data_IF_664508485617
#
_entry.id   IF_664508485617
#
_cell.length_a   1.000
_cell.length_b   1.000
_cell.length_c   1.000
_cell.angle_alpha   90.00
_cell.angle_beta   90.00
_cell.angle_gamma   90.00
#
_symmetry.space_group_name_H-M   'P 1'
#
loop_
_entity.id
_entity.type
_entity.pdbx_description
1 polymer ?
#
# COMPACT_ATOMS: atom_id res chain seq x y z
N UNK A 1 43.47 24.54 23.86
CA UNK A 1 43.58 23.87 22.36
C UNK A 1 42.51 22.28 23.18
N UNK A 2 43.05 21.81 24.19
CA UNK A 2 43.12 20.31 25.06
C UNK A 2 41.10 20.70 25.22
N UNK A 3 41.12 21.74 25.97
CA UNK A 3 39.43 21.39 26.62
C UNK A 3 38.74 22.38 25.40
N UNK A 4 38.75 22.52 24.80
CA UNK A 4 38.18 22.75 23.21
C UNK A 4 37.53 21.01 22.86
N UNK A 5 38.62 20.56 22.77
CA UNK A 5 38.49 19.25 21.64
C UNK A 5 37.81 18.20 22.67
N UNK A 6 37.87 18.21 24.09
CA UNK A 6 36.68 17.77 25.15
C UNK A 6 35.91 18.18 25.12
N UNK A 7 35.57 19.29 24.76
CA UNK A 7 33.90 19.59 25.17
C UNK A 7 33.29 18.94 23.36
N UNK A 8 34.00 19.34 22.40
CA UNK A 8 33.71 18.70 20.95
C UNK A 8 33.33 17.36 21.37
N UNK A 9 34.20 16.56 22.07
CA UNK A 9 33.93 15.04 21.98
C UNK A 9 33.02 15.17 22.57
N UNK A 10 32.32 15.45 24.00
CA UNK A 10 31.67 15.18 24.65
C UNK A 10 30.25 15.76 24.11
N UNK A 11 29.85 16.79 23.48
CA UNK A 11 28.61 17.23 22.43
C UNK A 11 28.43 16.04 21.38
N UNK A 12 29.09 15.18 20.64
CA UNK A 12 29.05 14.15 19.90
C UNK A 12 28.64 13.24 20.11
N UNK A 13 28.88 12.58 21.68
CA UNK A 13 28.55 11.85 22.41
C UNK A 13 27.11 11.78 22.91
N UNK A 14 25.97 13.00 22.76
CA UNK A 14 24.78 13.25 23.80
C UNK A 14 23.96 13.23 21.91
N UNK A 15 24.13 12.67 21.09
CA UNK A 15 23.29 11.80 19.96
C UNK A 15 22.32 10.36 20.24
N UNK A 16 21.38 10.92 20.90
CA UNK A 16 19.98 10.29 21.36
C UNK A 16 19.93 9.31 20.01
N UNK A 17 19.90 7.83 20.15
CA UNK A 17 19.19 6.83 19.16
C UNK A 17 17.52 7.17 19.95
N UNK A 18 16.67 7.53 18.85
CA UNK A 18 14.99 7.52 19.14
C UNK A 18 15.03 6.22 18.82
N UNK A 19 14.26 4.81 19.44
CA UNK A 19 13.52 4.01 19.09
C UNK A 19 12.57 4.39 18.64
N UNK A 20 12.17 4.10 17.67
CA UNK A 20 10.78 4.32 17.46
C UNK A 20 9.79 2.70 17.90
N UNK A 21 9.26 2.51 18.87
CA UNK A 21 8.42 1.52 18.92
C UNK A 21 7.32 1.25 17.77
N UNK A 22 7.64 0.79 17.05
CA UNK A 22 6.65 -0.09 15.80
C UNK A 22 6.08 -1.22 16.71
N UNK A 23 4.78 -1.32 16.16
CA UNK A 23 3.72 -2.57 16.57
C UNK A 23 4.08 -3.33 15.12
N UNK A 24 4.24 -4.68 15.41
CA UNK A 24 4.63 -5.63 14.57
C UNK A 24 3.57 -6.10 14.14
N UNK A 25 2.62 -5.58 13.15
CA UNK A 25 1.64 -6.02 11.99
C UNK A 25 2.84 -6.94 11.08
N UNK A 26 1.93 -7.73 10.22
CA UNK A 26 2.44 -8.44 9.06
C UNK A 26 3.10 -7.11 7.89
N UNK A 27 2.17 -6.02 8.39
CA UNK A 27 3.01 -5.06 6.97
C UNK A 27 2.56 -3.54 8.27
N UNK A 28 3.88 -2.59 7.81
CA UNK A 28 3.44 -1.01 8.23
C UNK A 28 2.59 -0.20 8.51
N UNK A 29 2.13 0.02 8.89
CA UNK A 29 1.24 1.02 8.83
C UNK A 29 1.36 1.92 7.53
N UNK A 30 2.33 2.39 6.90
CA UNK A 30 2.33 2.97 5.65
C UNK A 30 2.00 2.45 4.44
N UNK A 31 2.61 0.21 4.62
CA UNK A 31 2.19 -0.26 3.64
C UNK A 31 0.57 -0.10 3.39
N UNK A 32 -0.13 -0.03 4.63
CA UNK A 32 -1.06 -0.58 4.31
C UNK A 32 -1.98 0.78 3.62
N UNK A 33 -1.29 1.97 4.27
CA UNK A 33 -2.06 3.08 3.83
C UNK A 33 -1.90 3.56 1.98
N UNK A 34 -0.53 2.87 1.59
CA UNK A 34 0.05 2.87 -0.36
C UNK A 34 -1.37 2.14 -0.41
N UNK A 35 -1.12 0.64 -0.22
CA UNK A 35 -2.02 -0.43 -0.46
C UNK A 35 -3.45 0.54 -0.90
N UNK A 36 -4.29 0.58 0.01
CA UNK A 36 -5.54 1.14 0.39
C UNK A 36 -5.84 2.53 -0.01
N UNK A 37 -4.85 3.38 -0.70
CA UNK A 37 -4.77 4.25 -1.72
C UNK A 37 -4.91 3.65 -2.95
N UNK A 38 -4.08 2.77 -3.07
CA UNK A 38 -4.07 2.20 -4.83
C UNK A 38 -5.33 1.32 -4.91
N UNK A 39 -5.98 0.64 -3.89
CA UNK A 39 -7.36 0.36 -4.31
C UNK A 39 -8.49 0.99 -4.30
N UNK A 40 -8.33 2.60 -3.38
CA UNK A 40 -9.26 3.66 -3.72
C UNK A 40 -9.32 4.37 -5.30
N UNK A 41 -7.85 4.22 -5.48
CA UNK A 41 -7.33 5.11 -6.73
C UNK A 41 -8.16 4.28 -8.08
N UNK A 42 -8.06 2.91 -7.88
CA UNK A 42 -8.50 1.54 -9.20
C UNK A 42 -10.35 2.04 -8.66
N UNK A 43 -10.78 2.13 -7.94
CA UNK A 43 -11.96 1.42 -7.26
C UNK A 43 -13.02 3.50 -7.67
N UNK A 44 -12.23 4.38 -7.53
CA UNK A 44 -13.40 5.48 -8.12
C UNK A 44 -12.84 6.11 -9.42
N UNK A 45 -12.13 5.08 -10.36
CA UNK A 45 -11.95 5.20 -11.74
C UNK A 45 -13.40 4.02 -12.75
N UNK A 46 -14.07 3.17 -11.50
CA UNK A 46 -15.31 2.24 -12.04
C UNK A 46 -16.56 3.25 -12.64
N UNK A 47 -16.84 2.62 -14.14
CA UNK A 47 -18.06 3.18 -14.27
C UNK A 47 -18.63 2.37 -14.89
N UNK A 48 -19.89 2.06 -14.50
CA UNK A 48 -20.90 0.86 -14.74
C UNK A 48 -22.40 1.22 -14.60
N UNK A 49 -22.53 2.02 -15.79
CA UNK A 49 -24.25 3.30 -15.46
C UNK A 49 -25.10 1.95 -15.64
N UNK A 50 -25.10 0.81 -15.75
CA UNK A 50 -26.10 -0.25 -15.98
C UNK A 50 -26.59 -0.71 -14.60
N UNK A 51 -25.97 -0.44 -13.63
CA UNK A 51 -25.87 -0.67 -12.34
C UNK A 51 -27.23 0.26 -11.52
N UNK A 52 -27.68 1.41 -12.28
CA UNK A 52 -27.97 2.45 -11.37
C UNK A 52 -29.60 2.30 -11.38
N UNK A 53 -30.33 2.66 -10.19
CA UNK A 53 -31.48 2.04 -9.96
C UNK A 53 -31.56 0.56 -9.83
N UNK A 54 -30.45 -0.06 -9.97
CA UNK A 54 -30.66 -2.24 -9.95
C UNK A 54 -30.55 -2.24 -8.77
N UNK A 55 -30.82 -3.58 -8.22
CA UNK A 55 -30.60 -4.46 -7.50
C UNK A 55 -29.61 -5.18 -7.43
N UNK A 56 -28.45 -5.15 -6.89
CA UNK A 56 -27.11 -5.97 -7.42
C UNK A 56 -26.78 -6.47 -5.68
N UNK A 57 -26.18 -7.68 -6.50
CA UNK A 57 -25.37 -8.49 -5.65
C UNK A 57 -23.64 -8.61 -5.87
N UNK A 58 -22.89 -7.78 -4.85
CA UNK A 58 -21.31 -7.99 -5.09
C UNK A 58 -21.26 -9.10 -4.38
N UNK A 59 -20.84 -10.19 -5.71
CA UNK A 59 -20.09 -11.47 -5.77
C UNK A 59 -18.53 -11.15 -5.67
N UNK A 60 -17.79 -11.43 -4.24
CA UNK A 60 -15.85 -11.75 -4.56
C UNK A 60 -15.26 -13.07 -3.99
N UNK A 61 -15.87 -13.96 -4.83
CA UNK A 61 -15.90 -15.33 -4.97
C UNK A 61 -14.28 -15.63 -5.68
N UNK A 62 -13.91 -14.64 -6.46
CA UNK A 62 -12.76 -14.67 -7.40
C UNK A 62 -11.89 -13.59 -6.68
N UNK A 63 -12.39 -12.67 -6.14
CA UNK A 63 -11.23 -11.81 -5.70
C UNK A 63 -10.34 -12.30 -4.20
N UNK A 64 -9.61 -13.01 -4.83
CA UNK A 64 -8.24 -13.40 -3.95
C UNK A 64 -7.23 -12.63 -4.03
N UNK A 65 -7.20 -11.81 -2.38
CA UNK A 65 -6.31 -10.52 -2.39
C UNK A 65 -6.17 -10.39 -1.20
N UNK A 66 -4.79 -9.65 -0.77
CA UNK A 66 -4.68 -8.88 0.21
C UNK A 66 -5.63 -8.11 1.04
N UNK A 67 -6.45 -7.65 2.23
CA UNK A 67 -6.53 -6.18 2.64
C UNK A 67 -8.31 -6.86 1.50
N UNK A 68 -8.91 -7.87 1.61
CA UNK A 68 -10.31 -8.08 1.21
C UNK A 68 -11.44 -7.53 1.59
N UNK A 69 -11.31 -7.02 2.49
CA UNK A 69 -12.69 -6.50 3.63
C UNK A 69 -12.67 -5.13 3.29
N UNK A 70 -11.25 -4.23 2.95
CA UNK A 70 -11.33 -2.83 2.71
C UNK A 70 -11.70 -2.97 1.27
N UNK A 71 -11.00 -3.69 -0.18
CA UNK A 71 -11.38 -3.84 -0.69
C UNK A 71 -12.93 -3.54 -0.76
N UNK A 72 -13.80 -4.86 -0.30
CA UNK A 72 -14.95 -4.85 -0.53
C UNK A 72 -16.03 -3.93 0.21
N UNK A 73 -15.43 -3.31 0.77
CA UNK A 73 -16.27 -1.83 1.39
C UNK A 73 -16.08 -0.23 0.13
N UNK A 74 -14.49 -0.21 -0.59
CA UNK A 74 -14.52 0.22 -1.60
C UNK A 74 -15.61 0.48 -2.56
N UNK A 75 -15.54 -1.19 -3.19
CA UNK A 75 -16.03 -1.73 -4.16
C UNK A 75 -18.01 -1.57 -3.64
N UNK A 76 -18.39 -1.96 -2.88
CA UNK A 76 -20.01 -1.61 -2.11
C UNK A 76 -19.95 0.12 -1.85
N UNK A 77 -19.21 1.23 -1.86
CA UNK A 77 -19.39 2.72 -1.52
C UNK A 77 -19.41 2.40 -2.79
N UNK A 78 -18.61 2.33 -3.67
CA UNK A 78 -18.84 2.58 -5.41
C UNK A 78 -19.81 2.54 -5.89
N UNK A 79 -20.31 1.24 -5.98
CA UNK A 79 -21.51 0.62 -6.76
C UNK A 79 -22.90 1.44 -6.35
N UNK A 80 -23.03 1.89 -4.79
CA UNK A 80 -23.63 2.90 -3.85
C UNK A 80 -23.66 4.23 -4.55
N UNK A 81 -22.67 4.77 -4.60
CA UNK A 81 -22.27 5.96 -5.88
C UNK A 81 -22.97 6.30 -7.50
N UNK A 82 -22.89 5.24 -7.82
CA UNK A 82 -23.17 4.27 -9.34
C UNK A 82 -24.84 4.23 -9.53
N UNK A 83 -25.72 4.62 -8.01
CA UNK A 83 -27.12 4.46 -8.17
C UNK A 83 -27.29 3.41 -7.97
N UNK A 84 -27.03 1.85 -7.66
CA UNK A 84 -27.34 0.41 -6.89
C UNK A 84 -27.73 0.40 -6.12
N UNK A 85 -28.74 -0.13 -5.88
CA UNK A 85 -29.33 -0.73 -4.67
C UNK A 85 -28.62 -2.11 -4.31
N UNK A 86 -27.79 -2.28 -2.78
CA UNK A 86 -27.00 -3.16 -2.39
C UNK A 86 -27.80 -4.52 -1.83
N UNK A 87 -28.07 -5.80 -2.50
CA UNK A 87 -28.93 -7.11 -1.44
C UNK A 87 -27.75 -7.64 -1.94
N UNK A 88 -27.72 -8.59 -0.36
CA UNK A 88 -26.96 -9.60 0.10
C UNK A 88 -27.35 -11.14 -0.75
N UNK A 89 -28.79 -11.01 -0.71
CA UNK A 89 -29.70 -12.59 -1.41
C UNK A 89 -28.76 -12.42 -3.21
N UNK A 90 -28.98 -13.48 -3.76
CA UNK A 90 -28.79 -13.71 -5.30
C UNK A 90 -29.88 -13.33 -6.05
N UNK A 91 -31.13 -14.49 -5.00
CA UNK A 91 -32.74 -14.12 -5.06
C UNK A 91 -33.19 -13.16 -5.15
N UNK A 92 -32.63 -12.03 -4.74
CA UNK A 92 -33.55 -10.28 -4.54
C UNK A 92 -32.60 -9.55 -5.53
N UNK A 93 -31.31 -10.29 -6.22
CA UNK A 93 -30.27 -9.42 -7.27
C UNK A 93 -31.31 -9.79 -8.38
N UNK A 94 -31.27 -8.37 -9.66
CA UNK A 94 -31.23 -8.13 -10.93
C UNK A 94 -30.21 -8.05 -11.04
N UNK A 95 -28.99 -7.74 -10.92
CA UNK A 95 -27.52 -8.10 -11.19
C UNK A 95 -26.23 -8.60 -10.36
N UNK A 96 -25.95 -9.25 -10.59
CA UNK A 96 -24.02 -10.32 -9.93
C UNK A 96 -23.24 -9.36 -10.66
N UNK A 97 -22.50 -8.54 -9.44
CA UNK A 97 -21.54 -8.15 -10.27
C UNK A 97 -20.27 -8.57 -9.43
N UNK A 98 -19.63 -9.51 -10.20
CA UNK A 98 -18.16 -10.65 -9.96
C UNK A 98 -17.17 -9.58 -10.12
N UNK A 99 -16.39 -9.55 -8.66
CA UNK A 99 -15.00 -8.62 -8.94
C UNK A 99 -14.05 -9.22 -8.68
N UNK A 100 -12.88 -8.98 -9.60
CA UNK A 100 -11.98 -9.76 -9.66
C UNK A 100 -10.32 -8.84 -9.69
N UNK A 101 -9.26 -9.31 -9.21
CA UNK A 101 -8.25 -8.84 -8.96
C UNK A 101 -7.25 -9.56 -9.90
N UNK A 102 -6.36 -8.55 -10.72
CA UNK A 102 -5.52 -9.69 -11.34
C UNK A 102 -3.93 -9.36 -10.70
N UNK A 103 -3.69 -8.56 -9.56
CA UNK A 103 -2.98 -8.26 -8.75
C UNK A 103 -3.20 -6.89 -7.55
N UNK A 104 -2.83 -7.32 -6.29
CA UNK A 104 -2.72 -6.09 -5.28
C UNK A 104 -1.58 -6.65 -4.56
N UNK A 105 -0.82 -5.05 -4.38
CA UNK A 105 0.41 -5.49 -4.01
C UNK A 105 1.31 -4.07 -3.97
N UNK A 106 2.41 -4.41 -3.29
CA UNK A 106 3.50 -3.13 -3.03
C UNK A 106 4.76 -3.53 -3.49
N UNK A 107 5.37 -2.44 -4.63
CA UNK A 107 6.50 -2.74 -5.14
C UNK A 107 7.40 -2.03 -4.52
N UNK A 108 9.09 -2.76 -3.59
CA UNK A 108 9.12 -1.84 -2.90
C UNK A 108 11.08 -1.75 -4.25
N UNK A 109 11.29 -0.23 -3.95
CA UNK A 109 12.65 -0.14 -4.41
C UNK A 109 13.10 0.75 -3.64
N UNK A 110 15.05 0.33 -3.34
CA UNK A 110 15.74 1.02 -2.20
C UNK A 110 17.53 1.10 -3.18
N UNK A 111 17.60 2.25 -2.82
CA UNK A 111 18.59 2.65 -3.37
C UNK A 111 20.00 3.20 -2.34
N UNK A 112 20.58 2.71 -2.26
CA UNK A 112 21.83 2.86 -0.79
C UNK A 112 22.91 3.57 -1.92
N UNK A 113 24.10 4.70 -1.32
CA UNK A 113 25.34 4.42 -1.51
C UNK A 113 25.82 4.97 -0.41
N UNK A 114 26.77 4.13 -0.08
CA UNK A 114 27.40 4.41 1.10
C UNK A 114 28.64 3.08 1.68
N UNK A 115 28.42 2.92 3.17
CA UNK A 115 29.80 1.57 2.83
C UNK A 115 28.94 1.03 3.78
N UNK A 116 28.71 -0.41 3.09
CA UNK A 116 27.61 -1.90 3.82
C UNK A 116 28.00 -2.00 4.91
N UNK A 117 27.13 -2.60 5.68
CA UNK A 117 27.18 -3.04 7.23
C UNK A 117 28.31 -4.26 6.51
N UNK A 118 29.66 -4.10 7.42
CA UNK A 118 30.76 -5.28 7.48
C UNK A 118 30.39 -6.51 8.94
N UNK A 119 30.32 -7.46 8.47
CA UNK A 119 30.39 -8.64 9.54
C UNK A 119 31.64 -9.06 9.95
N UNK A 120 32.09 -8.19 10.85
CA UNK A 120 33.32 -9.28 11.81
C UNK A 120 33.04 -10.25 12.77
N UNK A 121 33.89 -11.54 12.39
CA UNK A 121 33.43 -12.92 12.87
C UNK A 121 34.57 -12.47 14.36
N UNK A 122 34.15 -12.30 15.45
CA UNK A 122 34.66 -12.70 17.26
C UNK A 122 34.47 -13.86 17.66
N UNK A 123 35.79 -13.90 17.79
CA UNK A 123 35.85 -15.81 18.70
C UNK A 123 35.24 -15.41 19.44
N UNK A 124 34.67 -16.96 20.09
CA UNK A 124 33.93 -17.13 21.09
C UNK A 124 32.71 -15.96 21.55
N UNK A 125 32.54 -14.89 20.64
CA UNK A 125 30.67 -14.12 20.96
C UNK A 125 30.09 -14.05 19.85
N UNK A 126 30.39 -14.77 18.65
CA UNK A 126 29.91 -14.69 17.20
C UNK A 126 30.24 -13.33 16.44
N UNK A 127 28.98 -13.22 15.30
CA UNK A 127 29.69 -12.21 14.55
C UNK A 127 29.21 -11.01 14.61
N UNK A 128 29.83 -9.93 14.86
CA UNK A 128 29.42 -8.33 15.19
C UNK A 128 29.21 -7.50 13.68
N UNK A 129 28.14 -7.31 13.45
CA UNK A 129 28.11 -6.52 12.20
C UNK A 129 28.14 -4.75 12.43
N UNK A 130 29.20 -3.74 11.86
CA UNK A 130 29.51 -2.51 11.95
C UNK A 130 27.91 -2.31 11.30
N UNK A 131 28.32 -0.88 11.67
CA UNK A 131 26.44 0.03 11.34
C UNK A 131 27.28 -0.02 9.97
N UNK A 132 26.12 0.17 9.06
CA UNK A 132 25.90 0.69 7.59
C UNK A 132 26.17 2.67 8.07
N UNK A 133 26.97 2.84 6.97
CA UNK A 133 26.98 4.41 6.96
C UNK A 133 26.23 4.47 5.12
N UNK A 134 25.48 5.17 5.36
CA UNK A 134 24.68 5.35 4.06
C UNK A 134 25.11 7.18 3.90
N UNK A 135 25.63 7.45 2.44
CA UNK A 135 25.79 8.97 1.86
C UNK A 135 24.31 9.31 1.22
N UNK A 136 23.74 8.68 0.84
CA UNK A 136 22.82 8.61 -0.13
C UNK A 136 21.59 7.76 0.36
N UNK A 137 20.16 7.69 0.78
CA UNK A 137 19.12 6.45 0.60
C UNK A 137 18.26 7.18 -0.24
N UNK A 138 17.54 6.31 -1.10
CA UNK A 138 16.44 6.82 -1.58
C UNK A 138 15.71 5.40 -1.47
N UNK A 139 14.46 4.89 -1.02
CA UNK A 139 13.59 4.03 -0.31
C UNK A 139 12.55 4.65 -1.22
N UNK A 140 11.74 3.94 -2.04
CA UNK A 140 10.60 3.80 -2.83
C UNK A 140 9.85 2.97 -2.97
N UNK A 141 8.50 3.17 -2.34
CA UNK A 141 7.50 1.93 -2.49
C UNK A 141 6.34 2.67 -3.43
N UNK A 142 5.77 1.96 -3.97
CA UNK A 142 4.29 1.88 -5.12
C UNK A 142 3.67 0.61 -4.83
N UNK A 143 2.53 1.18 -4.25
CA UNK A 143 1.09 0.23 -4.21
C UNK A 143 0.58 -0.29 -5.54
N UNK A 144 0.34 -1.14 -5.94
CA UNK A 144 -0.49 -0.99 -6.90
C UNK A 144 -1.76 -2.09 -6.82
N UNK A 145 -2.66 -1.80 -7.04
CA UNK A 145 -4.54 -2.54 -7.28
C UNK A 145 -4.83 -2.78 -8.59
N UNK A 146 -5.05 -3.52 -8.97
CA UNK A 146 -6.23 -4.15 -10.14
C UNK A 146 -7.06 -4.72 -10.14
N UNK A 147 -8.37 -3.83 -10.86
CA UNK A 147 -9.61 -4.19 -10.25
C UNK A 147 -10.50 -4.39 -11.65
N UNK A 148 -11.22 -5.77 -11.81
CA UNK A 148 -11.96 -5.95 -12.70
C UNK A 148 -13.38 -6.41 -12.37
N UNK A 149 -14.53 -5.72 -12.65
CA UNK A 149 -15.84 -6.24 -12.50
C UNK A 149 -16.55 -6.91 -14.11
N UNK A 150 -17.27 -7.94 -13.75
CA UNK A 150 -18.19 -8.10 -14.63
C UNK A 150 -19.31 -8.26 -13.92
N UNK A 151 -20.55 -7.42 -14.84
CA UNK A 151 -22.06 -7.56 -14.16
C UNK A 151 -22.82 -8.80 -15.44
N UNK A 152 -23.45 -9.44 -14.76
CA UNK A 152 -24.43 -10.99 -15.45
C UNK A 152 -25.37 -10.51 -14.46
N UNK A 153 -26.53 -10.38 -15.60
CA UNK A 153 -28.49 -10.38 -15.18
C UNK A 153 -28.17 -12.12 -14.13
N UNK A 154 -28.78 -11.70 -12.84
CA UNK A 154 -28.86 -12.71 -12.15
C UNK A 154 -30.16 -13.82 -12.51
N UNK A 155 -30.80 -13.59 -13.27
CA UNK A 155 -32.07 -14.63 -13.59
C UNK A 155 -31.65 -15.35 -15.10
N UNK A 156 -30.58 -15.02 -15.59
CA UNK A 156 -30.49 -15.62 -17.03
C UNK A 156 -29.10 -16.22 -17.01
N UNK A 157 -28.21 -15.43 -16.12
CA UNK A 157 -26.58 -15.39 -16.69
C UNK A 157 -25.84 -14.68 -17.35
N UNK A 158 -26.92 -14.20 -18.28
CA UNK A 158 -26.32 -13.15 -19.69
C UNK A 158 -25.30 -11.82 -19.30
N UNK A 159 -24.58 -11.85 -19.26
CA UNK A 159 -23.77 -10.51 -19.81
C UNK A 159 -24.02 -9.40 -19.70
N UNK A 160 -23.96 -8.13 -19.04
CA UNK A 160 -24.38 -6.97 -18.73
C UNK A 160 -23.37 -6.05 -19.21
N UNK A 161 -22.04 -5.97 -18.26
CA UNK A 161 -20.86 -4.80 -18.57
C UNK A 161 -20.06 -5.58 -17.89
N UNK A 162 -18.80 -5.57 -18.79
CA UNK A 162 -17.38 -5.36 -18.02
C UNK A 162 -16.41 -4.62 -18.02
N UNK A 163 -15.91 -4.21 -16.80
CA UNK A 163 -15.00 -3.39 -16.91
C UNK A 163 -13.74 -3.47 -16.10
N UNK A 164 -12.69 -2.91 -17.03
CA UNK A 164 -11.26 -3.52 -16.33
C UNK A 164 -10.56 -4.10 -16.93
N UNK A 165 -8.85 -4.63 -16.78
CA UNK A 165 -8.64 -4.25 -15.38
C UNK A 165 -8.39 -2.74 -15.23
N UNK A 166 -8.83 -2.16 -14.32
CA UNK A 166 -8.49 -0.45 -13.71
C UNK A 166 -7.48 -1.08 -12.59
N UNK A 167 -6.52 0.52 -13.40
CA UNK A 167 -4.98 0.09 -12.39
C UNK A 167 -5.05 1.26 -11.55
N UNK A 168 -5.02 1.31 -10.41
CA UNK A 168 -4.81 2.25 -9.54
C UNK A 168 -3.83 1.88 -8.84
N UNK A 169 -3.21 3.45 -8.21
CA UNK A 169 -1.57 3.76 -7.87
C UNK A 169 -1.22 4.27 -6.89
N UNK A 170 -0.66 4.07 -6.07
CA UNK A 170 -0.27 4.82 -4.57
C UNK A 170 1.53 4.83 -4.79
N UNK A 171 1.99 5.59 -4.31
CA UNK A 171 3.45 6.43 -4.14
C UNK A 171 3.85 7.02 -2.83
N UNK A 172 4.94 6.31 -2.46
CA UNK A 172 5.65 6.70 -1.29
C UNK A 172 6.92 6.79 -1.66
N UNK A 173 8.14 7.92 -1.33
CA UNK A 173 9.24 8.29 -1.16
C UNK A 173 9.90 8.89 -0.41
N UNK A 174 11.15 8.10 0.37
CA UNK A 174 11.93 9.35 1.14
C UNK A 174 13.17 9.05 0.09
N UNK A 175 13.55 10.54 0.38
CA UNK A 175 15.51 10.37 0.10
C UNK A 175 15.91 11.03 1.30
N UNK A 176 17.04 10.53 1.60
CA UNK A 176 17.76 11.26 2.64
C UNK A 176 19.64 10.87 2.15
N UNK A 177 20.12 12.18 2.80
CA UNK A 177 21.55 12.46 2.99
C UNK A 177 22.39 12.77 3.73
N UNK A 178 22.96 12.03 4.11
CA UNK A 178 24.32 12.04 5.26
C UNK A 178 23.32 11.42 6.83
N UNK A 179 21.93 10.68 6.67
CA UNK A 179 21.26 10.35 7.36
C UNK A 179 19.93 11.39 7.56
N UNK A 180 20.21 12.68 6.91
CA UNK A 180 19.17 14.06 6.88
C UNK A 180 18.04 13.42 5.91
N UNK A 181 16.74 13.68 6.37
CA UNK A 181 15.84 13.49 5.12
C UNK A 181 16.04 14.90 4.43
N UNK A 182 15.72 14.57 2.72
CA UNK A 182 16.05 15.97 2.46
C UNK A 182 14.94 15.79 0.99
N UNK A 183 14.08 14.69 0.56
CA UNK A 183 12.78 14.56 0.21
C UNK A 183 11.80 13.38 0.78
N UNK A 184 10.62 14.15 1.05
CA UNK A 184 9.36 12.51 1.48
C UNK A 184 8.47 13.23 0.68
N UNK A 185 7.89 12.20 -0.16
CA UNK A 185 6.27 12.39 -0.61
C UNK A 185 5.92 11.62 -0.54
N UNK A 186 4.24 11.81 -0.45
CA UNK A 186 3.38 11.49 0.28
C UNK A 186 2.25 11.46 -0.51
N UNK A 187 1.94 11.37 -1.70
CA UNK A 187 1.09 11.18 -2.41
C UNK A 187 -0.36 11.37 -2.41
N UNK A 188 -0.68 9.91 -1.61
CA UNK A 188 -1.60 9.37 -0.75
C UNK A 188 -2.76 10.07 0.26
N UNK A 189 -1.79 11.15 0.87
CA UNK A 189 -1.74 11.57 1.55
C UNK A 189 -2.56 13.16 1.35
N UNK A 190 -2.20 13.40 0.65
CA UNK A 190 -2.25 14.67 -0.36
C UNK A 190 -4.44 14.67 -0.50
N UNK A 191 -5.13 14.11 -1.05
CA UNK A 191 -6.69 13.68 -1.23
C UNK A 191 -7.31 14.16 0.27
#
# INVERSE_FOLDING_TARGET
>A
MIRLFIILIGAMLTVGCTAVKETQTARTATEQLILSHAVIDAVQQIKADEVAGKKVMLDLSYLKTVDIEFTKGELRDRLLQLGAELVTDAAAAEIIVEARSPGLGIDDSKTAIGIPAIPIPVPSVGTFKTPALSLYRYDKQHGIAGISLTGIEASTGKHVFSVGPIIGNAVHSDMRFIGLPLYKNRKYLDR
#
